data_IF_712742052938
#
_entry.id   IF_712742052938
#
_cell.length_a   1.000
_cell.length_b   1.000
_cell.length_c   1.000
_cell.angle_alpha   90.00
_cell.angle_beta   90.00
_cell.angle_gamma   90.00
#
_symmetry.space_group_name_H-M   'P 1'
#
loop_
_entity.id
_entity.type
_entity.pdbx_description
1 polymer ?
#
# COMPACT_ATOMS: atom_id res chain seq x y z
N UNK A 1 -19.73 -25.15 -10.67
CA UNK A 1 -18.90 -25.53 -11.54
C UNK A 1 -18.63 -24.14 -12.38
N UNK A 2 -18.97 -23.46 -12.51
CA UNK A 2 -17.89 -22.10 -13.16
C UNK A 2 -17.30 -21.27 -11.89
N UNK A 3 -17.03 -21.69 -10.74
CA UNK A 3 -16.16 -21.11 -9.57
C UNK A 3 -15.14 -22.16 -9.88
N UNK A 4 -15.48 -22.94 -10.17
CA UNK A 4 -14.06 -24.05 -10.43
C UNK A 4 -12.96 -24.00 -10.86
N UNK A 5 -13.74 -23.41 -12.34
CA UNK A 5 -13.25 -23.14 -13.73
C UNK A 5 -12.29 -22.03 -13.55
N UNK A 6 -13.05 -20.81 -12.73
CA UNK A 6 -12.22 -19.86 -12.92
C UNK A 6 -11.25 -19.47 -11.94
N UNK A 7 -11.42 -20.04 -10.63
CA UNK A 7 -10.03 -20.81 -9.61
C UNK A 7 -9.45 -21.56 -10.07
N UNK A 8 -9.70 -22.62 -10.60
CA UNK A 8 -9.04 -23.65 -11.70
C UNK A 8 -7.95 -23.34 -12.59
N UNK A 9 -8.71 -22.59 -13.74
CA UNK A 9 -7.97 -22.14 -14.38
C UNK A 9 -6.47 -20.85 -14.15
N UNK A 10 -6.87 -20.40 -12.81
CA UNK A 10 -6.07 -18.98 -12.89
C UNK A 10 -5.08 -19.85 -12.04
N UNK A 11 -5.35 -20.45 -10.73
CA UNK A 11 -4.50 -21.15 -10.03
C UNK A 11 -3.40 -21.95 -11.18
N UNK A 12 -3.88 -22.51 -11.60
CA UNK A 12 -3.31 -23.57 -12.70
C UNK A 12 -2.11 -22.79 -14.13
N UNK A 13 -2.81 -21.76 -14.13
CA UNK A 13 -1.67 -20.42 -14.98
C UNK A 13 -0.54 -20.00 -14.12
N UNK A 14 -1.15 -19.85 -12.89
CA UNK A 14 -0.11 -18.92 -12.03
C UNK A 14 0.37 -20.30 -11.20
N UNK A 15 0.67 -21.38 -11.30
CA UNK A 15 1.57 -22.23 -10.78
C UNK A 15 2.34 -23.09 -12.09
N UNK A 16 2.14 -22.76 -13.12
CA UNK A 16 2.45 -22.70 -14.37
C UNK A 16 3.72 -21.34 -14.39
N UNK A 17 3.77 -20.47 -13.47
CA UNK A 17 4.77 -19.53 -13.66
C UNK A 17 4.63 -18.21 -14.67
N UNK A 18 3.35 -18.47 -15.15
CA UNK A 18 2.52 -17.24 -16.22
C UNK A 18 1.82 -16.16 -14.93
N UNK A 19 2.64 -14.99 -15.57
CA UNK A 19 2.57 -13.54 -15.07
C UNK A 19 1.30 -13.40 -14.37
N UNK A 20 0.69 -12.29 -13.63
CA UNK A 20 -0.69 -12.69 -13.09
C UNK A 20 -1.61 -12.10 -14.28
N UNK A 21 -1.39 -11.17 -14.78
CA UNK A 21 -1.93 -10.10 -15.96
C UNK A 21 -2.61 -11.09 -16.66
N UNK A 22 -1.27 -12.19 -17.71
CA UNK A 22 -1.90 -13.11 -18.44
C UNK A 22 -2.60 -14.13 -18.13
N UNK A 23 -2.48 -14.76 -16.68
CA UNK A 23 -3.37 -15.52 -16.14
C UNK A 23 -4.21 -14.96 -15.42
N UNK A 24 -5.24 -13.85 -15.46
CA UNK A 24 -6.57 -13.39 -15.68
C UNK A 24 -7.12 -13.51 -17.14
N UNK A 25 -6.40 -13.07 -17.82
CA UNK A 25 -6.69 -13.12 -19.44
C UNK A 25 -7.26 -14.54 -20.11
N UNK A 26 -6.34 -16.03 -19.58
CA UNK A 26 -6.21 -16.98 -19.92
C UNK A 26 -7.63 -17.55 -18.93
N UNK A 27 -7.84 -17.27 -17.29
CA UNK A 27 -9.00 -17.38 -16.59
C UNK A 27 -10.08 -17.26 -17.77
N UNK A 28 -10.18 -15.71 -18.18
CA UNK A 28 -11.38 -15.00 -18.54
C UNK A 28 -11.26 -15.77 -19.93
N UNK A 29 -10.74 -16.01 -20.55
CA UNK A 29 -10.65 -16.92 -21.87
C UNK A 29 -11.99 -18.45 -21.23
N UNK A 30 -11.40 -18.89 -20.81
CA UNK A 30 -11.50 -20.44 -20.03
C UNK A 30 -12.93 -20.28 -19.65
N UNK A 31 -13.07 -19.26 -18.67
CA UNK A 31 -14.41 -18.87 -17.98
C UNK A 31 -15.79 -19.14 -19.63
N UNK A 32 -15.26 -17.76 -20.27
CA UNK A 32 -16.17 -17.56 -22.04
C UNK A 32 -16.38 -18.79 -22.61
N UNK A 33 -15.18 -19.87 -22.97
CA UNK A 33 -15.12 -20.95 -23.28
C UNK A 33 -16.55 -21.71 -22.70
N UNK A 34 -16.39 -22.29 -21.01
CA UNK A 34 -17.04 -22.58 -20.37
C UNK A 34 -18.48 -22.68 -20.35
N UNK A 35 -18.87 -21.15 -21.02
CA UNK A 35 -20.18 -20.45 -20.66
C UNK A 35 -20.59 -20.47 -22.06
N UNK A 36 -20.28 -20.81 -23.40
CA UNK A 36 -20.30 -21.04 -24.63
C UNK A 36 -20.92 -19.98 -25.33
N UNK A 37 -19.82 -18.82 -24.67
CA UNK A 37 -19.67 -16.94 -25.35
C UNK A 37 -18.59 -16.65 -25.43
N UNK A 38 -17.53 -17.04 -26.17
CA UNK A 38 -16.07 -16.90 -26.45
C UNK A 38 -16.34 -15.93 -27.38
N UNK A 39 -16.28 -14.22 -27.28
CA UNK A 39 -16.04 -13.60 -28.23
C UNK A 39 -14.92 -12.62 -28.24
N UNK A 40 -13.91 -12.71 -29.11
CA UNK A 40 -12.89 -11.85 -29.39
C UNK A 40 -12.99 -10.08 -28.67
N UNK A 41 -13.66 -9.72 -29.51
CA UNK A 41 -14.12 -8.45 -29.38
C UNK A 41 -14.69 -7.48 -28.00
N UNK A 42 -15.81 -8.71 -27.36
CA UNK A 42 -15.80 -8.48 -25.99
C UNK A 42 -14.42 -8.15 -24.88
N UNK A 43 -13.61 -9.14 -25.33
CA UNK A 43 -12.20 -9.44 -24.14
C UNK A 43 -11.68 -8.23 -24.42
N UNK A 44 -11.55 -7.97 -25.72
CA UNK A 44 -10.68 -6.55 -26.92
C UNK A 44 -11.39 -5.58 -25.62
N UNK A 45 -12.35 -5.35 -25.91
CA UNK A 45 -13.61 -4.13 -25.49
C UNK A 45 -13.43 -3.76 -24.05
N UNK A 46 -13.43 -4.86 -22.98
CA UNK A 46 -13.43 -5.12 -22.00
C UNK A 46 -11.65 -4.59 -21.56
N UNK A 47 -10.60 -5.21 -22.03
CA UNK A 47 -9.14 -4.74 -22.01
C UNK A 47 -9.03 -2.95 -21.69
N UNK A 48 -10.23 -2.66 -22.92
CA UNK A 48 -9.33 -1.07 -23.11
C UNK A 48 -10.67 -0.05 -22.43
N UNK A 49 -11.44 -0.90 -22.18
CA UNK A 49 -12.80 0.16 -21.09
C UNK A 49 -11.91 0.05 -19.63
N UNK A 50 -11.37 -1.04 -19.43
CA UNK A 50 -10.40 -1.06 -17.75
C UNK A 50 -9.19 -0.10 -18.06
N UNK A 51 -8.27 0.00 -19.10
CA UNK A 51 -7.13 0.73 -19.00
C UNK A 51 -7.89 2.09 -19.50
N UNK A 52 -9.33 2.51 -19.90
CA UNK A 52 -9.64 3.66 -20.07
C UNK A 52 -10.55 4.24 -19.16
N UNK A 53 -9.88 4.70 -17.72
CA UNK A 53 -10.89 5.21 -16.79
C UNK A 53 -9.93 6.39 -16.42
N UNK A 54 -10.43 7.44 -15.98
CA UNK A 54 -10.05 8.76 -15.48
C UNK A 54 -9.42 8.84 -14.23
N UNK A 55 -9.84 7.95 -12.73
CA UNK A 55 -9.50 7.82 -11.81
C UNK A 55 -8.23 7.59 -11.82
N UNK A 56 -7.74 6.20 -12.48
CA UNK A 56 -6.89 5.07 -12.86
C UNK A 56 -5.74 6.40 -13.28
N UNK A 57 -5.69 7.12 -13.85
CA UNK A 57 -4.58 7.84 -14.41
C UNK A 57 -4.16 8.56 -13.09
N UNK A 58 -4.41 8.81 -12.03
CA UNK A 58 -3.72 8.96 -10.73
C UNK A 58 -2.62 8.21 -10.57
N UNK A 59 -2.81 7.12 -10.63
CA UNK A 59 -1.51 5.73 -10.74
C UNK A 59 -0.44 6.37 -11.75
N UNK A 60 0.07 6.57 -12.62
CA UNK A 60 0.97 6.99 -12.99
C UNK A 60 1.88 7.75 -12.88
N UNK A 61 0.52 9.08 -12.13
CA UNK A 61 1.29 10.11 -11.41
C UNK A 61 1.53 10.08 -10.10
N UNK A 62 1.35 9.51 -9.14
CA UNK A 62 1.51 9.24 -8.31
C UNK A 62 2.60 8.58 -7.79
N UNK A 63 3.29 7.10 -9.02
CA UNK A 63 4.09 6.55 -9.36
C UNK A 63 5.45 7.39 -9.92
N UNK A 64 5.37 8.86 -10.77
CA UNK A 64 6.66 9.14 -10.90
C UNK A 64 6.17 10.17 -10.29
N UNK A 65 6.02 10.46 -9.18
CA UNK A 65 5.94 11.12 -8.24
C UNK A 65 6.73 10.82 -7.11
N UNK A 66 7.00 9.74 -6.78
CA UNK A 66 7.64 8.69 -6.10
C UNK A 66 9.09 8.65 -6.19
N UNK A 67 9.14 8.58 -7.81
CA UNK A 67 10.06 8.16 -8.24
C UNK A 67 11.25 9.18 -8.26
N UNK A 68 10.92 10.49 -8.77
CA UNK A 68 11.21 11.69 -8.49
C UNK A 68 11.07 11.80 -7.19
N UNK A 69 10.79 11.56 -6.04
CA UNK A 69 11.19 12.33 -4.92
C UNK A 69 12.31 10.84 -4.28
N UNK A 70 12.34 9.84 -4.43
CA UNK A 70 13.65 8.80 -4.30
C UNK A 70 14.79 9.41 -4.78
N UNK A 71 15.09 9.56 -6.47
CA UNK A 71 15.81 10.12 -7.03
C UNK A 71 16.30 11.51 -6.91
N UNK A 72 15.12 12.42 -6.56
CA UNK A 72 15.50 13.45 -6.21
C UNK A 72 16.40 14.24 -4.83
N UNK A 73 16.19 13.19 -3.60
CA UNK A 73 16.84 13.57 -2.38
C UNK A 73 15.76 13.92 -1.34
N UNK A 74 14.50 14.04 -1.81
CA UNK A 74 13.27 14.28 -1.05
C UNK A 74 13.68 13.39 0.42
N UNK A 75 13.59 12.01 0.11
CA UNK A 75 13.26 10.89 1.11
C UNK A 75 14.76 10.67 1.97
N UNK A 76 15.74 11.68 1.60
CA UNK A 76 17.15 11.72 2.45
C UNK A 76 16.65 12.67 3.23
N UNK A 77 16.53 13.94 3.30
CA UNK A 77 15.83 15.29 4.07
C UNK A 77 14.91 14.80 4.70
N UNK A 78 13.79 13.96 4.89
CA UNK A 78 12.91 13.39 5.57
C UNK A 78 13.70 12.72 6.55
N UNK A 79 14.41 11.53 6.12
CA UNK A 79 15.26 11.04 7.13
C UNK A 79 15.77 11.81 8.17
N UNK A 80 16.40 12.62 7.44
CA UNK A 80 17.63 14.02 8.16
C UNK A 80 16.83 14.75 9.43
N UNK A 81 15.25 14.99 8.91
CA UNK A 81 14.39 15.59 9.68
C UNK A 81 13.73 14.70 10.98
N UNK A 82 13.87 13.58 10.64
CA UNK A 82 13.21 12.93 11.31
C UNK A 82 14.02 12.31 12.52
N UNK A 83 15.45 11.92 12.06
CA UNK A 83 16.61 12.10 13.02
C UNK A 83 17.12 12.90 14.16
N UNK A 84 16.61 14.62 13.71
CA UNK A 84 16.74 15.57 14.08
C UNK A 84 15.72 15.23 15.34
N UNK A 85 14.48 15.24 14.87
CA UNK A 85 13.17 15.06 16.08
C UNK A 85 13.19 14.13 16.88
N UNK A 86 13.55 12.87 16.69
CA UNK A 86 13.71 11.72 17.67
C UNK A 86 14.56 10.76 17.20
N UNK A 87 15.83 11.23 16.91
CA UNK A 87 16.75 10.05 17.11
C UNK A 87 17.88 10.58 18.76
N UNK A 88 17.48 11.40 19.03
CA UNK A 88 18.37 11.25 20.15
C UNK A 88 17.28 10.42 21.98
N UNK A 89 16.47 9.97 21.06
CA UNK A 89 15.56 8.44 22.54
C UNK A 89 16.31 7.51 22.06
N UNK A 90 16.33 6.41 23.40
CA UNK A 90 17.20 5.38 23.37
C UNK A 90 16.47 4.04 22.21
N UNK A 91 16.56 3.91 21.36
CA UNK A 91 16.54 2.95 20.49
C UNK A 91 16.20 4.18 19.36
N UNK A 92 16.48 5.34 19.04
CA UNK A 92 16.15 6.10 18.52
C UNK A 92 15.88 6.18 17.05
N UNK A 93 16.99 5.18 16.62
CA UNK A 93 17.04 5.01 15.14
C UNK A 93 15.54 4.26 14.42
N UNK A 94 15.27 2.95 15.44
CA UNK A 94 13.76 2.68 15.09
C UNK A 94 12.94 3.35 14.98
N UNK A 95 12.56 4.65 15.52
CA UNK A 95 11.37 5.63 15.74
C UNK A 95 11.77 6.66 14.38
N UNK A 96 13.23 6.91 14.17
CA UNK A 96 12.98 7.81 13.28
C UNK A 96 12.64 6.77 11.65
N UNK A 97 13.01 5.63 11.83
CA UNK A 97 12.34 4.52 11.17
C UNK A 97 10.63 4.85 11.06
N UNK A 98 10.08 4.51 11.96
CA UNK A 98 8.63 4.86 12.00
C UNK A 98 8.30 6.44 11.16
N UNK A 99 8.75 7.40 12.04
CA UNK A 99 8.17 8.50 11.94
C UNK A 99 8.39 9.04 10.20
N UNK A 100 9.47 8.50 9.71
CA UNK A 100 10.39 8.39 8.23
C UNK A 100 9.16 7.83 7.28
N UNK A 101 8.72 6.69 7.76
CA UNK A 101 7.67 6.14 7.05
C UNK A 101 6.28 6.51 6.82
N UNK A 102 5.71 7.21 7.97
CA UNK A 102 4.36 7.42 7.93
C UNK A 102 4.72 9.17 6.71
N UNK A 103 5.90 9.59 6.81
CA UNK A 103 5.90 10.74 6.05
C UNK A 103 6.27 10.51 4.69
N UNK A 104 7.38 9.53 4.44
CA UNK A 104 7.25 8.94 3.20
C UNK A 104 5.97 8.44 2.72
N UNK A 105 5.33 7.69 3.18
CA UNK A 105 4.06 7.21 2.98
C UNK A 105 3.22 7.57 2.07
N UNK A 106 3.15 9.56 3.06
CA UNK A 106 2.18 10.09 2.30
C UNK A 106 2.57 10.59 1.42
N UNK A 107 3.66 10.62 0.75
CA UNK A 107 4.15 11.24 -0.46
C UNK A 107 4.16 9.92 -1.79
N UNK A 108 4.35 8.51 -1.20
CA UNK A 108 5.10 7.21 -2.19
C UNK A 108 3.50 6.39 -2.23
N UNK A 109 2.93 6.18 -1.71
CA UNK A 109 1.97 5.33 -1.59
C UNK A 109 1.84 4.04 -1.96
N UNK A 110 3.46 3.23 -1.77
CA UNK A 110 3.94 2.11 -2.05
C UNK A 110 5.34 1.82 -1.13
N UNK A 111 4.23 0.40 -0.63
CA UNK A 111 5.33 -0.38 0.34
C UNK A 111 6.78 -0.66 0.03
N UNK A 112 6.97 -0.95 -0.99
CA UNK A 112 8.02 -1.25 -1.78
C UNK A 112 8.97 -0.35 -1.70
N UNK A 113 8.48 0.82 -2.78
CA UNK A 113 9.25 1.77 -2.52
C UNK A 113 9.74 1.84 -1.51
N UNK A 114 9.05 2.35 -0.30
CA UNK A 114 9.28 3.04 1.33
C UNK A 114 10.14 2.34 2.00
N UNK A 115 10.18 1.01 2.03
CA UNK A 115 10.69 -0.01 2.64
C UNK A 115 12.15 -0.29 1.82
N UNK A 116 12.05 -0.04 0.60
CA UNK A 116 13.45 0.00 -0.24
C UNK A 116 14.45 1.33 0.06
N UNK A 117 14.01 2.39 0.40
CA UNK A 117 14.31 3.55 0.69
C UNK A 117 14.83 3.72 2.03
N UNK A 118 13.85 3.00 2.74
CA UNK A 118 14.37 2.99 4.25
C UNK A 118 15.13 2.29 4.61
N UNK A 119 15.53 0.65 4.08
CA UNK A 119 16.31 0.05 4.32
C UNK A 119 17.86 0.51 3.66
N UNK A 120 17.64 0.88 2.55
CA UNK A 120 18.82 1.49 1.79
C UNK A 120 19.88 2.67 2.75
N UNK A 121 18.63 3.47 3.68
CA UNK A 121 19.18 4.70 4.56
C UNK A 121 19.67 4.30 5.98
N UNK A 122 18.79 3.67 6.61
CA UNK A 122 18.27 3.46 7.89
C UNK A 122 19.15 1.88 8.16
N UNK A 123 18.96 0.63 7.86
CA UNK A 123 19.87 -0.26 8.02
C UNK A 123 21.30 -0.29 8.49
N UNK A 124 22.06 0.28 7.46
CA UNK A 124 23.21 0.55 7.75
C UNK A 124 23.57 1.34 9.21
N UNK A 125 22.81 2.02 9.47
CA UNK A 125 22.99 3.24 10.61
C UNK A 125 22.56 2.42 11.81
N UNK A 126 21.97 1.55 12.08
CA UNK A 126 20.92 0.71 12.76
C UNK A 126 21.96 -0.07 12.93
N UNK A 127 22.61 -1.13 12.34
CA UNK A 127 23.68 -1.73 12.33
C UNK A 127 24.78 -1.03 13.25
N UNK A 128 25.17 -0.03 12.62
CA UNK A 128 25.93 0.36 12.61
C UNK A 128 26.40 0.77 14.63
N UNK A 129 24.95 1.25 14.55
CA UNK A 129 24.46 1.75 16.31
C UNK A 129 24.59 0.70 17.16
N UNK A 130 24.90 -0.10 16.87
CA UNK A 130 24.53 -1.69 17.67
C UNK A 130 23.27 -2.18 17.51
N UNK A 131 22.16 -1.80 16.47
CA UNK A 131 21.11 -2.56 16.78
C UNK A 131 21.14 -4.16 15.95
N UNK A 132 20.03 -4.91 16.21
CA UNK A 132 20.04 -6.55 15.88
C UNK A 132 19.44 -6.12 14.61
N UNK A 133 20.46 -6.67 13.48
CA UNK A 133 20.01 -6.58 12.30
C UNK A 133 18.74 -6.97 11.60
N UNK A 134 18.36 -8.21 12.24
CA UNK A 134 17.21 -9.31 12.37
C UNK A 134 15.86 -8.03 11.94
N UNK A 135 16.33 -7.32 13.72
CA UNK A 135 15.01 -6.82 14.18
C UNK A 135 14.81 -5.34 13.62
N UNK A 136 15.96 -4.79 13.19
CA UNK A 136 16.13 -3.62 12.55
C UNK A 136 15.49 -3.93 10.79
N UNK A 137 15.96 -4.39 10.35
CA UNK A 137 14.99 -5.47 8.97
C UNK A 137 13.56 -5.26 9.18
N UNK A 138 13.13 -6.34 9.97
CA UNK A 138 12.06 -6.46 10.49
C UNK A 138 10.64 -5.51 10.84
N UNK A 139 11.95 -4.25 11.28
CA UNK A 139 10.53 -3.19 11.40
C UNK A 139 11.01 -2.28 10.12
N UNK A 140 11.68 -1.97 9.50
CA UNK A 140 12.14 -1.32 8.59
C UNK A 140 10.66 -2.04 7.39
N UNK A 141 10.64 -3.17 7.19
CA UNK A 141 9.54 -4.21 6.60
C UNK A 141 7.90 -3.29 7.25
N UNK A 142 8.08 -3.89 8.25
CA UNK A 142 6.83 -3.45 8.82
C UNK A 142 5.93 -2.14 8.80
N UNK A 143 6.78 -1.29 8.69
CA UNK A 143 7.13 0.53 8.45
C UNK A 143 6.27 0.73 6.65
N UNK A 144 7.16 -0.61 6.05
CA UNK A 144 6.59 -0.62 4.85
C UNK A 144 5.13 -0.92 4.44
N UNK A 145 4.38 -0.72 4.98
CA UNK A 145 2.85 -1.20 5.41
C UNK A 145 2.21 -0.37 5.36
N UNK A 146 2.36 0.71 6.29
CA UNK A 146 2.17 2.26 6.15
C UNK A 146 2.16 2.75 5.12
N UNK A 147 2.28 2.09 4.06
CA UNK A 147 2.86 3.16 2.62
C UNK A 147 1.53 3.27 1.82
N UNK A 148 0.71 2.25 1.43
CA UNK A 148 -0.69 1.77 0.79
C UNK A 148 -1.65 2.84 1.68
N UNK A 149 -1.74 3.05 3.22
CA UNK A 149 -2.57 3.12 3.96
C UNK A 149 -2.67 4.76 4.34
N UNK A 150 -1.41 5.62 4.77
CA UNK A 150 -1.69 6.87 4.88
C UNK A 150 -1.78 7.82 3.13
N UNK A 151 -3.00 8.22 2.88
CA UNK A 151 -3.05 8.72 1.70
C UNK A 151 -1.74 9.62 1.19
N UNK A 152 -1.04 9.71 -0.26
CA UNK A 152 -1.99 9.34 -1.06
C UNK A 152 -1.44 8.18 -1.55
N UNK A 153 -2.56 7.03 -1.44
CA UNK A 153 -2.35 5.40 -1.59
C UNK A 153 -2.70 5.41 -3.18
N UNK A 154 -1.58 3.88 -3.74
CA UNK A 154 -2.46 3.48 -5.18
C UNK A 154 -2.89 2.28 -5.12
N UNK A 155 -3.08 1.85 -3.68
CA UNK A 155 -4.28 0.57 -3.27
C UNK A 155 -5.56 1.38 -3.38
N UNK A 156 -5.81 2.44 -2.70
CA UNK A 156 -6.80 3.07 -2.50
C UNK A 156 -7.94 3.91 -3.97
N UNK A 157 -6.51 3.63 -4.86
CA UNK A 157 -6.90 4.54 -5.93
C UNK A 157 -7.86 3.23 -6.81
N UNK A 158 -6.91 2.17 -6.56
CA UNK A 158 -7.25 0.55 -7.39
C UNK A 158 -9.13 0.22 -6.96
N UNK A 159 -8.40 0.22 -5.45
CA UNK A 159 -9.62 -0.14 -4.86
C UNK A 159 -10.75 0.47 -5.07
N UNK A 160 -10.79 2.09 -5.49
CA UNK A 160 -11.56 2.80 -5.56
C UNK A 160 -12.38 2.56 -6.63
N UNK A 161 -11.63 2.38 -7.93
CA UNK A 161 -12.25 2.32 -9.13
C UNK A 161 -13.11 0.59 -8.99
N UNK A 162 -12.30 -0.52 -8.35
CA UNK A 162 -12.56 -1.59 -8.74
C UNK A 162 -14.16 -1.71 -7.44
N UNK A 163 -14.20 -1.09 -7.07
CA UNK A 163 -15.23 -1.04 -5.93
C UNK A 163 -16.61 0.12 -6.36
N UNK A 164 -16.13 0.85 -7.28
CA UNK A 164 -17.08 2.04 -7.55
C UNK A 164 -17.07 2.79 -6.07
N UNK A 165 -16.33 3.30 -5.50
CA UNK A 165 -15.86 4.20 -4.14
C UNK A 165 -15.27 5.11 -4.09
N UNK A 166 -15.31 6.43 -3.59
CA UNK A 166 -14.87 7.47 -3.64
C UNK A 166 -13.67 7.64 -2.38
N UNK A 167 -12.42 7.52 -3.87
CA UNK A 167 -11.34 7.61 -3.39
C UNK A 167 -10.59 8.50 -2.37
N UNK A 168 -11.30 9.85 -2.54
CA UNK A 168 -11.18 11.05 -1.51
C UNK A 168 -11.44 10.46 -0.18
N UNK A 169 -13.08 9.39 0.15
CA UNK A 169 -12.98 9.58 1.12
C UNK A 169 -12.02 8.30 1.86
N UNK A 170 -11.86 7.74 0.84
CA UNK A 170 -10.69 6.46 1.21
C UNK A 170 -9.35 6.94 1.88
N UNK A 171 -9.34 7.52 1.08
CA UNK A 171 -7.61 8.55 1.33
C UNK A 171 -8.02 9.20 2.40
N UNK A 172 -9.00 10.19 3.39
CA UNK A 172 -9.24 11.18 4.18
C UNK A 172 -9.46 9.44 5.33
N UNK A 173 -10.08 8.33 5.18
CA UNK A 173 -10.09 7.27 6.28
C UNK A 173 -8.88 6.21 6.39
N UNK A 174 -7.91 6.32 5.55
CA UNK A 174 -6.77 5.59 6.13
C UNK A 174 -5.73 6.53 6.83
N UNK A 175 -6.07 7.81 6.66
CA UNK A 175 -5.36 8.37 7.90
C UNK A 175 -5.16 8.09 9.36
N UNK A 176 -6.01 7.94 9.93
CA UNK A 176 -6.32 7.22 11.32
C UNK A 176 -5.60 5.94 11.68
N UNK A 177 -6.18 5.07 11.02
CA UNK A 177 -5.49 3.74 10.79
C UNK A 177 -4.09 3.85 10.34
N UNK A 178 -3.16 4.43 9.63
CA UNK A 178 -2.07 4.07 9.69
C UNK A 178 -1.46 5.17 10.95
N UNK A 179 -1.53 5.91 11.43
CA UNK A 179 -1.32 6.64 12.67
C UNK A 179 -1.57 5.40 13.69
N UNK A 180 -2.48 5.07 13.91
CA UNK A 180 -2.67 3.25 14.78
C UNK A 180 -1.75 2.44 14.35
N UNK A 181 -1.40 1.97 13.12
CA UNK A 181 -0.57 1.13 12.70
C UNK A 181 0.95 1.50 13.51
N UNK A 182 1.60 3.14 12.74
CA UNK A 182 2.68 3.06 13.40
C UNK A 182 2.92 3.23 14.95
N UNK A 183 1.86 3.69 15.81
CA UNK A 183 1.91 4.10 16.89
C UNK A 183 1.99 2.29 17.65
N UNK A 184 1.40 1.58 17.36
CA UNK A 184 1.75 0.19 17.37
C UNK A 184 2.47 -0.32 16.97
N UNK A 185 3.30 -0.14 16.42
CA UNK A 185 4.69 -0.39 15.70
C UNK A 185 5.81 0.87 16.50
N UNK A 186 5.47 1.77 16.93
CA UNK A 186 6.45 2.43 18.01
C UNK A 186 6.16 1.47 19.62
N UNK A 187 4.99 1.35 19.81
CA UNK A 187 5.09 0.71 21.72
C UNK A 187 5.74 -0.77 21.57
N UNK A 188 5.79 -1.65 20.51
CA UNK A 188 6.59 -2.65 19.84
C UNK A 188 7.97 -2.32 19.85
N UNK A 189 8.32 -1.76 19.15
CA UNK A 189 10.03 -1.30 19.06
C UNK A 189 10.26 -0.60 20.27
N UNK A 190 9.29 0.27 21.31
CA UNK A 190 10.11 0.53 22.67
C UNK A 190 10.01 -0.66 23.64
N UNK A 191 9.15 -1.69 23.49
CA UNK A 191 9.30 -2.84 23.91
C UNK A 191 10.20 -3.73 24.38
N UNK A 192 10.85 -4.09 22.52
CA UNK A 192 11.55 -4.85 22.47
C UNK A 192 13.40 -4.09 22.75
N UNK A 193 13.05 -2.43 22.54
CA UNK A 193 14.50 -1.94 22.75
C UNK A 193 15.00 -1.72 24.35
N UNK A 194 13.71 -1.61 24.94
CA UNK A 194 13.82 -1.06 26.35
C UNK A 194 14.82 -1.90 27.28
N UNK A 195 15.49 -2.83 26.63
CA UNK A 195 16.59 -3.76 28.05
C UNK A 195 18.02 -3.74 27.07
N UNK A 196 17.83 -2.93 25.97
CA UNK A 196 19.47 -2.77 25.00
C UNK A 196 20.24 -2.03 25.91
N UNK A 197 21.46 -2.16 26.02
CA UNK A 197 22.34 -1.23 26.13
C UNK A 197 22.82 -0.46 25.12
N UNK A 198 21.66 0.46 24.74
CA UNK A 198 22.50 1.52 23.46
C UNK A 198 22.56 2.83 24.09
N UNK A 199 23.44 3.75 23.75
CA UNK A 199 23.84 4.69 24.11
C UNK A 199 23.33 5.80 22.85
N UNK A 200 21.86 6.64 23.23
CA UNK A 200 21.24 7.47 22.43
C UNK A 200 22.40 8.88 22.22
N UNK A 201 22.27 9.00 20.78
CA UNK A 201 22.94 9.93 20.53
C UNK A 201 22.80 11.12 21.49
N UNK A 202 23.69 12.06 21.52
CA UNK A 202 22.90 13.65 22.18
C UNK A 202 21.88 14.30 21.55
N UNK A 203 20.96 14.94 22.26
CA UNK A 203 19.95 15.79 21.87
C UNK A 203 20.32 16.73 20.65
N UNK A 204 19.72 17.30 19.44
CA UNK A 204 20.13 18.14 18.76
C UNK A 204 19.58 19.31 19.42
N UNK A 205 19.92 20.63 19.03
CA UNK A 205 19.31 21.76 19.49
C UNK A 205 18.27 22.10 18.76
N UNK A 206 17.47 23.02 19.68
CA UNK A 206 16.17 23.44 18.25
C UNK A 206 16.56 24.09 17.01
N UNK A 207 17.80 24.90 17.30
CA UNK A 207 18.15 25.63 15.86
C UNK A 207 18.97 24.51 14.73
N UNK A 208 19.09 23.48 15.40
CA UNK A 208 19.45 22.31 14.20
C UNK A 208 18.54 21.67 13.69
N UNK A 209 17.12 21.17 14.68
CA UNK A 209 15.89 20.71 14.28
C UNK A 209 15.27 21.51 13.23
N UNK A 210 16.02 23.05 13.69
CA UNK A 210 14.65 24.21 12.54
C UNK A 210 15.50 23.66 11.39
N UNK A 211 16.57 24.11 11.33
CA UNK A 211 17.59 23.93 9.95
C UNK A 211 17.69 22.24 9.59
N UNK A 212 17.13 21.29 9.87
CA UNK A 212 16.59 19.64 9.56
C UNK A 212 15.52 20.22 8.52
N UNK A 213 14.41 20.90 9.55
CA UNK A 213 12.97 21.51 8.93
C UNK A 213 12.67 22.15 8.10
N UNK A 214 13.26 22.97 7.68
CA UNK A 214 13.54 24.06 6.74
C UNK A 214 14.49 23.30 5.06
N UNK A 215 15.41 22.65 5.44
CA UNK A 215 15.77 21.23 4.74
C UNK A 215 14.59 20.96 3.88
N UNK A 216 13.67 19.85 4.88
CA UNK A 216 12.48 18.72 4.91
C UNK A 216 11.55 19.70 4.31
N UNK A 217 11.59 21.28 4.49
CA UNK A 217 9.55 21.80 4.61
C UNK A 217 9.12 21.71 3.12
N UNK A 218 10.20 21.53 2.02
CA UNK A 218 9.57 21.78 0.59
C UNK A 218 8.75 19.86 -0.05
N UNK A 219 9.65 19.20 1.01
CA UNK A 219 8.80 17.60 1.21
C UNK A 219 7.94 17.32 1.44
N UNK A 220 7.67 18.44 2.81
CA UNK A 220 6.65 18.32 4.12
C UNK A 220 5.23 18.81 3.61
N UNK A 221 5.56 19.68 2.47
CA UNK A 221 4.31 20.81 1.98
C UNK A 221 3.74 19.87 1.22
N UNK A 222 4.40 18.71 0.52
CA UNK A 222 3.75 18.00 -0.88
C UNK A 222 2.42 17.29 -0.17
N UNK A 223 2.67 16.15 1.42
CA UNK A 223 1.18 15.36 1.55
C UNK A 223 0.55 16.60 2.04
N UNK A 224 0.70 18.07 2.56
CA UNK A 224 -0.65 19.38 2.85
C UNK A 224 -1.56 19.33 2.09
N UNK A 225 -0.03 19.82 0.71
CA UNK A 225 -1.35 20.12 -0.41
C UNK A 225 -1.99 18.87 -1.20
N UNK A 226 -2.03 17.52 -1.17
CA UNK A 226 -2.42 16.71 -1.45
C UNK A 226 -3.52 17.08 -0.51
N UNK A 227 -3.62 16.42 0.46
CA UNK A 227 -4.70 16.29 2.08
C UNK A 227 -5.61 17.49 1.81
N UNK A 228 -5.05 18.89 1.78
CA UNK A 228 -6.17 19.92 1.85
C UNK A 228 -6.60 20.33 0.66
N UNK A 229 -5.90 20.25 -0.28
CA UNK A 229 -6.16 20.08 -1.47
C UNK A 229 -7.99 19.13 -1.61
N UNK A 230 -7.31 17.56 -1.46
CA UNK A 230 -8.68 16.97 -1.67
C UNK A 230 -10.17 17.27 -0.16
N UNK A 231 -9.82 17.40 0.73
CA UNK A 231 -10.75 17.78 1.96
C UNK A 231 -11.68 18.89 1.47
N UNK A 232 -10.96 19.76 0.91
CA UNK A 232 -12.21 21.54 0.43
C UNK A 232 -12.28 20.83 -0.78
N UNK A 233 -12.11 20.15 -1.72
CA UNK A 233 -12.86 19.86 -2.94
C UNK A 233 -12.19 20.89 -4.14
N UNK A 234 -11.06 21.18 -3.46
CA UNK A 234 -10.19 21.84 -4.59
C UNK A 234 -9.09 21.08 -6.37
N UNK A 235 -9.34 20.19 -5.39
CA UNK A 235 -9.02 18.78 -6.41
C UNK A 235 -9.46 17.25 -6.36
N UNK A 236 -9.72 16.90 -7.73
CA UNK A 236 -10.04 15.18 -7.16
C UNK A 236 -8.46 14.49 -7.04
N UNK A 237 -8.29 13.50 -6.81
CA UNK A 237 -7.79 12.51 -6.37
C UNK A 237 -6.33 12.37 -7.65
N UNK A 238 -7.03 12.54 -8.94
CA UNK A 238 -5.93 12.05 -10.29
C UNK A 238 -5.60 14.11 -10.47
N UNK A 239 -6.30 15.16 -10.13
CA UNK A 239 -5.62 16.49 -10.43
C UNK A 239 -4.33 16.63 -9.15
N UNK A 240 -4.55 15.70 -8.03
CA UNK A 240 -3.76 15.76 -6.93
C UNK A 240 -2.49 15.04 -7.20
N UNK A 241 -2.27 14.16 -7.77
CA UNK A 241 -1.30 13.31 -8.32
C UNK A 241 -0.82 13.79 -9.51
N UNK A 242 -1.16 14.81 -10.52
CA UNK A 242 -0.46 15.38 -11.26
C UNK A 242 0.08 16.50 -10.35
N UNK A 243 -0.38 17.33 -9.48
CA UNK A 243 -0.04 18.10 -9.14
C UNK A 243 1.12 17.67 -8.51
N UNK A 244 1.10 16.23 -7.33
CA UNK A 244 2.24 15.71 -6.95
C UNK A 244 3.47 15.80 -7.60
N UNK A 245 3.64 15.39 -9.11
CA UNK A 245 4.33 14.54 -9.86
C UNK A 245 4.82 16.23 -10.10
N UNK A 246 4.20 17.08 -10.51
CA UNK A 246 4.90 18.22 -10.88
C UNK A 246 5.80 19.46 -9.55
N UNK A 247 4.97 19.11 -8.84
CA UNK A 247 5.56 19.61 -7.80
C UNK A 247 7.09 18.82 -7.07
N UNK A 248 6.80 17.43 -7.25
CA UNK A 248 8.00 16.60 -7.39
C UNK A 248 9.17 17.06 -7.90
N UNK A 249 9.05 17.02 -9.22
CA UNK A 249 9.88 17.51 -10.62
C UNK A 249 10.36 18.91 -9.99
N UNK A 250 9.62 19.76 -10.22
CA UNK A 250 10.07 21.46 -9.55
C UNK A 250 11.13 21.44 -8.84
N UNK A 251 10.61 20.93 -6.99
CA UNK A 251 11.72 20.58 -5.84
C UNK A 251 12.63 20.21 -6.04
N UNK A 252 12.66 18.82 -6.83
CA UNK A 252 13.82 17.60 -7.31
C UNK A 252 14.96 18.69 -8.13
N UNK A 253 14.35 19.07 -9.13
CA UNK A 253 14.97 19.84 -10.02
C UNK A 253 15.18 21.32 -9.91
N UNK A 254 14.75 22.15 -9.45
CA UNK A 254 14.65 23.47 -9.35
C UNK A 254 15.79 24.40 -7.74
N UNK A 255 15.06 23.28 -6.60
CA UNK A 255 14.98 23.90 -5.72
C UNK A 255 16.45 23.05 -4.98
N UNK A 256 15.81 21.67 -4.79
CA UNK A 256 17.21 20.87 -4.43
C UNK A 256 18.36 20.63 -5.50
N UNK A 257 17.87 21.13 -6.36
CA UNK A 257 19.43 20.33 -7.84
C UNK A 257 19.87 19.18 -7.73
N UNK A 258 19.37 18.42 -7.34
CA UNK A 258 19.60 16.66 -7.33
C UNK A 258 19.40 16.09 -8.22
N UNK A 259 18.75 16.50 -9.26
CA UNK A 259 17.70 15.71 -10.36
C UNK A 259 18.83 16.04 -11.83
N UNK A 260 19.35 15.39 -12.40
CA UNK A 260 20.48 15.56 -13.62
C UNK A 260 19.32 15.07 -14.85
N UNK A 261 19.98 15.50 -15.78
CA UNK A 261 18.83 15.05 -17.18
C UNK A 261 19.42 13.47 -17.52
N UNK A 262 20.04 13.03 -17.10
CA UNK A 262 20.52 11.75 -17.18
C UNK A 262 19.64 10.75 -15.81
N UNK A 263 19.36 11.67 -14.78
CA UNK A 263 18.73 10.31 -13.75
C UNK A 263 16.72 10.46 -13.83
N UNK A 264 17.00 12.17 -14.78
CA UNK A 264 15.64 12.04 -14.94
C UNK A 264 14.86 11.54 -16.08
N UNK A 265 15.97 11.14 -17.17
CA UNK A 265 15.37 9.86 -17.94
C UNK A 265 15.39 8.41 -17.42
N UNK A 266 16.08 8.32 -16.65
CA UNK A 266 16.00 6.74 -15.52
C UNK A 266 14.76 6.72 -15.12
N UNK A 267 14.59 8.12 -14.53
CA UNK A 267 13.08 8.09 -13.47
C UNK A 267 11.94 7.96 -14.13
N UNK A 268 11.71 8.82 -15.39
CA UNK A 268 10.55 8.64 -16.47
C UNK A 268 10.39 7.36 -16.51
N UNK A 269 11.65 6.19 -17.50
CA UNK A 269 11.78 4.63 -17.50
C UNK A 269 10.95 4.16 -16.65
N UNK A 270 12.00 4.16 -15.52
CA UNK A 270 11.40 3.55 -14.05
C UNK A 270 9.80 3.28 -13.93
N UNK A 271 9.33 4.63 -13.55
CA UNK A 271 7.83 5.09 -13.54
C UNK A 271 7.20 4.26 -14.31
N UNK A 272 7.45 4.52 -16.01
CA UNK A 272 6.90 4.12 -17.18
C UNK A 272 6.42 2.52 -17.48
N UNK A 273 7.26 2.01 -16.67
CA UNK A 273 7.84 0.77 -16.87
C UNK A 273 6.94 0.42 -15.44
N UNK A 274 7.05 0.57 -14.01
CA UNK A 274 6.23 0.42 -13.26
C UNK A 274 4.80 0.47 -13.53
N UNK A 275 4.32 1.66 -14.13
CA UNK A 275 2.93 2.07 -14.63
C UNK A 275 2.68 1.32 -15.44
N UNK A 276 3.31 0.78 -16.61
CA UNK A 276 3.10 -0.25 -17.69
C UNK A 276 2.49 -1.39 -16.61
N UNK A 277 3.18 -1.72 -16.34
CA UNK A 277 3.29 -3.54 -15.23
C UNK A 277 1.42 -3.14 -14.65
N UNK A 278 1.50 -2.29 -13.53
CA UNK A 278 -0.07 -2.25 -12.84
C UNK A 278 -1.22 -1.55 -14.50
N UNK A 279 -0.92 -0.61 -14.80
CA UNK A 279 -2.28 -0.79 -15.92
C UNK A 279 -2.82 -1.52 -16.69
N UNK A 280 -1.65 -2.47 -17.05
CA UNK A 280 -1.66 -4.30 -17.75
C UNK A 280 -2.68 -5.04 -17.06
N UNK A 281 -2.76 -4.89 -15.90
CA UNK A 281 -2.56 -6.12 -14.88
C UNK A 281 -4.16 -5.29 -14.70
N UNK A 282 -4.32 -4.10 -14.31
CA UNK A 282 -5.76 -3.78 -14.39
C UNK A 282 -6.36 -3.84 -15.25
N UNK A 283 -6.35 -3.70 -16.50
CA UNK A 283 -6.84 -3.96 -17.71
C UNK A 283 -7.41 -5.73 -17.90
N UNK A 284 -6.52 -6.13 -17.76
CA UNK A 284 -6.73 -8.08 -17.76
C UNK A 284 -7.76 -8.48 -16.23
N UNK A 285 -7.67 -7.65 -15.83
CA UNK A 285 -8.57 -7.89 -14.39
C UNK A 285 -9.97 -7.80 -14.68
N UNK A 286 -10.34 -6.31 -15.38
CA UNK A 286 -11.66 -5.94 -15.51
C UNK A 286 -12.39 -7.05 -16.79
N UNK A 287 -11.95 -7.30 -17.42
CA UNK A 287 -12.19 -8.67 -18.15
C UNK A 287 -12.66 -9.68 -17.44
N UNK A 288 -11.79 -10.35 -16.44
CA UNK A 288 -12.28 -10.97 -14.97
C UNK A 288 -13.55 -10.57 -14.38
N UNK A 289 -13.45 -9.50 -13.89
CA UNK A 289 -14.36 -9.14 -13.07
C UNK A 289 -15.91 -8.68 -13.89
N UNK A 290 -15.64 -8.12 -15.25
CA UNK A 290 -16.90 -8.58 -16.20
C UNK A 290 -17.43 -9.53 -16.29
N UNK A 291 -16.72 -10.78 -16.65
CA UNK A 291 -17.03 -12.45 -16.63
C UNK A 291 -17.58 -13.22 -15.03
N UNK A 292 -16.69 -12.42 -13.67
CA UNK A 292 -18.17 -12.60 -12.66
C UNK A 292 -19.14 -12.27 -12.54
N UNK A 293 -19.49 -11.45 -13.23
CA UNK A 293 -20.32 -10.99 -13.00
C UNK A 293 -21.40 -11.27 -13.73
N UNK A 294 -21.10 -11.44 -15.24
CA UNK A 294 -21.52 -12.23 -16.03
C UNK A 294 -22.07 -13.67 -15.39
N UNK A 295 -21.10 -14.30 -15.19
CA UNK A 295 -21.49 -15.79 -14.54
C UNK A 295 -22.31 -15.89 -13.16
N UNK A 296 -22.20 -14.48 -12.86
CA UNK A 296 -23.16 -14.30 -11.64
C UNK A 296 -22.55 -14.95 -10.47
N UNK A 297 -21.09 -15.01 -10.20
CA UNK A 297 -20.38 -15.90 -9.14
C UNK A 297 -20.47 -14.86 -7.90
N UNK A 298 -20.75 -13.68 -7.85
CA UNK A 298 -21.21 -12.81 -6.36
C UNK A 298 -22.62 -13.59 -5.92
N UNK A 299 -23.21 -13.46 -6.85
CA UNK A 299 -24.57 -14.13 -6.05
C UNK A 299 -24.46 -15.98 -5.53
N UNK A 300 -23.93 -16.34 -6.09
CA UNK A 300 -23.23 -17.63 -5.39
C UNK A 300 -22.66 -17.63 -4.56
N UNK A 301 -21.85 -16.61 -4.26
CA UNK A 301 -21.10 -16.63 -2.68
C UNK A 301 -21.77 -15.91 -2.21
N UNK A 302 -22.97 -15.33 -2.17
CA UNK A 302 -24.02 -14.24 -0.98
C UNK A 302 -24.22 -15.58 -0.65
N UNK A 303 -25.17 -16.31 -1.61
CA UNK A 303 -26.06 -17.78 -1.23
C UNK A 303 -25.38 -18.29 -0.27
N UNK A 304 -23.92 -18.83 -0.67
CA UNK A 304 -23.30 -19.89 0.24
C UNK A 304 -22.86 -18.91 1.55
N UNK A 305 -22.98 -17.69 1.37
CA UNK A 305 -22.62 -16.63 2.76
C UNK A 305 -23.74 -16.55 3.71
N UNK A 306 -25.03 -16.64 3.01
CA UNK A 306 -26.19 -16.46 3.69
C UNK A 306 -26.15 -16.46 5.04
N UNK A 307 -26.06 -17.61 5.76
CA UNK A 307 -26.01 -17.52 7.05
C UNK A 307 -25.02 -16.92 8.35
N UNK A 308 -23.95 -15.95 7.61
CA UNK A 308 -23.38 -15.08 8.07
C UNK A 308 -23.56 -13.98 7.81
N UNK A 309 -24.92 -13.26 7.02
CA UNK A 309 -25.03 -11.72 6.75
C UNK A 309 -26.02 -11.13 7.73
N UNK A 310 -26.37 -12.17 8.80
CA UNK A 310 -27.04 -11.45 9.77
C UNK A 310 -26.25 -11.13 10.86
N UNK A 311 -24.62 -11.51 10.81
CA UNK A 311 -23.55 -11.09 11.65
C UNK A 311 -22.22 -10.29 10.96
N UNK A 312 -22.60 -9.02 10.74
CA UNK A 312 -21.72 -8.29 9.78
C UNK A 312 -19.85 -8.46 10.47
N UNK A 313 -20.07 -8.56 11.96
CA UNK A 313 -18.70 -8.61 12.18
C UNK A 313 -18.09 -9.73 11.91
N UNK A 314 -18.80 -11.03 12.03
CA UNK A 314 -18.15 -12.54 11.33
C UNK A 314 -18.10 -12.28 9.97
N UNK A 315 -18.54 -12.69 9.64
CA UNK A 315 -18.50 -12.33 7.87
C UNK A 315 -17.33 -11.51 7.55
N UNK A 316 -17.17 -9.91 8.54
CA UNK A 316 -15.48 -9.35 8.44
C UNK A 316 -14.63 -9.53 8.85
N UNK A 317 -14.38 -10.68 10.14
CA UNK A 317 -13.77 -11.75 10.61
C UNK A 317 -12.96 -12.95 9.35
N UNK A 318 -14.01 -13.39 9.02
CA UNK A 318 -14.31 -14.15 7.92
C UNK A 318 -13.21 -13.90 6.40
N UNK A 319 -14.22 -12.88 5.98
CA UNK A 319 -13.17 -12.34 4.73
C UNK A 319 -11.63 -11.61 5.09
N UNK A 320 -11.65 -10.99 6.19
CA UNK A 320 -9.71 -10.67 6.90
C UNK A 320 -9.26 -11.73 6.44
N UNK A 321 -9.51 -13.38 7.04
CA UNK A 321 -8.91 -14.73 7.08
C UNK A 321 -8.73 -14.65 5.79
N UNK A 322 -9.50 -14.61 5.02
CA UNK A 322 -9.05 -14.96 3.55
C UNK A 322 -8.53 -14.21 2.43
N UNK A 323 -8.50 -12.71 3.10
CA UNK A 323 -7.84 -11.84 2.33
C UNK A 323 -6.34 -12.01 3.03
N UNK A 324 -6.23 -12.70 3.85
CA UNK A 324 -5.04 -12.81 4.40
C UNK A 324 -4.26 -13.74 4.13
N UNK A 325 -5.07 -14.69 4.09
CA UNK A 325 -4.39 -15.92 2.94
C UNK A 325 -3.99 -15.76 1.70
N UNK A 326 -4.93 -14.80 0.85
CA UNK A 326 -4.60 -14.69 -0.80
C UNK A 326 -3.50 -13.60 -0.14
N UNK A 327 -3.39 -12.69 0.30
CA UNK A 327 -1.88 -11.80 0.64
C UNK A 327 -0.97 -12.43 0.70
N UNK A 328 -0.96 -13.54 1.58
CA UNK A 328 0.30 -14.31 1.45
C UNK A 328 1.16 -14.92 0.30
N UNK A 329 0.19 -14.87 -0.91
CA UNK A 329 0.32 -15.30 -1.79
C UNK A 329 0.84 -14.19 -3.18
N UNK A 330 0.40 -13.35 -3.12
CA UNK A 330 0.17 -12.02 -4.15
C UNK A 330 0.49 -11.20 -3.38
N UNK A 331 0.58 -10.43 -4.45
CA UNK A 331 0.94 -9.20 -4.57
C UNK A 331 -0.43 -7.68 -4.27
N UNK A 332 -0.19 -6.97 -3.90
CA UNK A 332 -1.97 -5.93 -3.31
C UNK A 332 -2.18 -5.51 -4.80
N UNK A 333 -2.08 -5.13 -5.35
CA UNK A 333 -2.36 -5.12 -6.98
C UNK A 333 -3.44 -6.14 -7.33
N UNK A 334 -2.85 -7.06 -7.57
CA UNK A 334 -3.83 -8.33 -8.40
C UNK A 334 -4.71 -8.95 -7.20
N UNK A 335 -4.63 -8.61 -5.97
CA UNK A 335 -5.55 -9.38 -4.52
C UNK A 335 -6.83 -8.11 -5.13
N UNK A 336 -6.44 -7.03 -4.96
CA UNK A 336 -7.48 -6.23 -5.05
C UNK A 336 -7.91 -6.23 -6.53
N UNK A 337 -7.93 -6.59 -6.94
CA UNK A 337 -8.61 -6.96 -8.72
C UNK A 337 -9.73 -8.27 -8.35
N UNK A 338 -8.68 -8.86 -8.19
CA UNK A 338 -9.53 -10.45 -7.76
C UNK A 338 -10.86 -10.26 -7.15
N UNK A 339 -10.67 -10.14 -5.93
CA UNK A 339 -11.32 -9.79 -4.71
C UNK A 339 -12.65 -8.98 -4.75
N UNK A 340 -11.85 -7.66 -5.27
CA UNK A 340 -13.07 -6.72 -5.10
C UNK A 340 -14.50 -7.13 -5.71
N UNK A 341 -14.50 -7.30 -6.93
CA UNK A 341 -15.60 -7.75 -7.56
C UNK A 341 -16.60 -8.91 -6.80
N UNK A 342 -16.10 -9.66 -5.87
CA UNK A 342 -16.37 -10.52 -6.02
C UNK A 342 -17.23 -10.38 -4.17
N UNK A 343 -16.22 -10.08 -3.71
CA UNK A 343 -16.81 -9.55 -1.79
C UNK A 343 -17.18 -7.93 -1.83
N UNK A 344 -17.30 -7.00 -2.85
CA UNK A 344 -17.94 -6.30 -2.65
C UNK A 344 -19.51 -6.02 -3.22
N UNK A 345 -19.98 -6.99 -3.13
CA UNK A 345 -21.81 -7.44 -3.33
C UNK A 345 -22.11 -8.03 -2.09
N UNK A 346 -21.35 -8.90 -1.44
CA UNK A 346 -21.69 -9.51 -0.27
C UNK A 346 -21.19 -8.84 1.00
N UNK A 347 -20.67 -7.44 1.17
CA UNK A 347 -20.04 -6.04 2.15
C UNK A 347 -21.53 -5.41 2.14
N UNK A 348 -21.84 -4.85 0.98
CA UNK A 348 -23.04 -4.57 0.17
C UNK A 348 -24.51 -5.20 1.20
N UNK A 349 -24.38 -6.56 0.62
CA UNK A 349 -25.60 -6.89 0.97
C UNK A 349 -25.95 -7.09 2.74
N UNK A 350 -24.60 -7.40 3.31
CA UNK A 350 -24.20 -7.55 5.09
C UNK A 350 -24.64 -6.00 5.74
N UNK A 351 -24.76 -4.49 4.60
CA UNK A 351 -25.02 -3.36 5.18
C UNK A 351 -23.37 -2.99 6.03
N UNK A 352 -22.20 -3.23 5.01
CA UNK A 352 -21.10 -2.60 5.86
C UNK A 352 -20.62 -2.03 5.40
N UNK A 353 -20.55 -0.67 5.71
CA UNK A 353 -19.79 0.65 4.63
C UNK A 353 -18.65 0.18 3.77
N UNK A 354 -18.74 0.92 2.67
CA UNK A 354 -17.72 -0.03 1.32
C UNK A 354 -16.50 1.25 1.77
N UNK A 355 -16.74 2.04 2.48
CA UNK A 355 -15.21 3.06 2.49
C UNK A 355 -14.34 2.27 3.91
N UNK A 356 -15.45 1.68 4.56
CA UNK A 356 -14.75 1.06 6.03
C UNK A 356 -14.23 -0.51 5.46
N UNK A 357 -14.92 -0.99 4.97
CA UNK A 357 -14.35 -2.53 4.23
C UNK A 357 -12.72 -1.74 3.22
N UNK A 358 -12.88 -0.99 2.86
CA UNK A 358 -12.34 -0.71 1.59
C UNK A 358 -10.86 -0.48 2.76
N UNK A 359 -11.09 0.27 3.44
CA UNK A 359 -9.71 0.63 4.37
C UNK A 359 -9.36 -0.77 5.50
N UNK A 360 -9.90 -1.59 5.70
CA UNK A 360 -9.64 -2.59 6.48
C UNK A 360 -8.73 -3.48 5.21
N UNK A 361 -9.72 -4.07 3.81
CA UNK A 361 -9.45 -4.58 2.98
C UNK A 361 -7.56 -4.34 2.52
N UNK A 362 -7.76 -2.78 2.19
CA UNK A 362 -5.97 -2.49 2.14
C UNK A 362 -4.72 -2.26 3.08
N UNK A 363 -5.32 -2.27 4.59
CA UNK A 363 -4.29 -2.56 5.59
C UNK A 363 -4.25 -4.04 5.70
N UNK A 364 -4.99 -4.89 5.90
CA UNK A 364 -4.36 -6.43 5.04
C UNK A 364 -4.06 -6.91 4.79
N UNK A 365 -4.11 -6.41 3.26
CA UNK A 365 -3.63 -6.62 1.81
C UNK A 365 -1.73 -6.00 1.91
N UNK A 366 -2.08 -5.13 2.42
CA UNK A 366 -0.63 -4.37 2.97
C UNK A 366 0.41 -5.32 4.18
N UNK A 367 -0.59 -5.59 4.97
CA UNK A 367 0.28 -6.82 5.80
C UNK A 367 0.89 -7.76 5.27
N UNK A 368 -0.44 -8.50 4.51
CA UNK A 368 0.05 -9.83 3.34
C UNK A 368 1.32 -9.42 2.64
N UNK A 369 1.83 -8.47 2.47
CA UNK A 369 3.21 -7.77 1.99
C UNK A 369 4.23 -7.99 3.14
N UNK A 370 4.06 -8.13 4.32
CA UNK A 370 5.10 -8.74 4.96
C UNK A 370 4.78 -10.03 5.21
N UNK A 371 3.83 -10.71 5.27
CA UNK A 371 3.64 -12.03 5.45
C UNK A 371 4.13 -13.39 4.35
N UNK A 372 5.06 -14.03 4.93
CA UNK A 372 5.50 -15.19 4.66
C UNK A 372 4.43 -16.18 4.35
N UNK A 373 4.42 -16.58 3.00
CA UNK A 373 5.65 -17.28 2.35
C UNK A 373 6.31 -16.43 1.44
N UNK A 374 5.26 -15.74 0.67
CA UNK A 374 6.13 -14.71 0.18
C UNK A 374 6.61 -13.60 0.25
N UNK A 375 5.56 -12.56 0.95
CA UNK A 375 6.27 -10.81 1.48
C UNK A 375 6.85 -10.16 0.43
N UNK A 376 6.10 -10.00 -0.55
CA UNK A 376 6.96 -9.16 -1.52
C UNK A 376 7.82 -7.63 -0.72
N UNK A 377 7.50 -7.26 0.38
CA UNK A 377 8.30 -6.44 0.65
C UNK A 377 9.28 -6.70 1.56
N UNK A 378 9.48 -8.28 2.42
CA UNK A 378 10.58 -8.74 3.05
C UNK A 378 11.65 -9.12 1.91
N UNK A 379 11.15 -9.81 0.27
CA UNK A 379 12.28 -9.64 -0.23
C UNK A 379 13.06 -8.40 -1.10
N UNK A 380 12.32 -7.43 -1.16
CA UNK A 380 13.17 -5.96 -1.21
C UNK A 380 13.80 -6.26 0.08
N UNK A 381 13.28 -5.99 1.22
CA UNK A 381 14.85 -5.53 2.75
C UNK A 381 15.21 -6.59 2.30
N UNK A 382 15.29 -7.60 2.17
CA UNK A 382 16.38 -8.92 1.98
C UNK A 382 17.50 -8.15 0.89
N UNK A 383 16.83 -8.40 -0.21
CA UNK A 383 17.79 -7.78 -1.41
C UNK A 383 18.86 -6.50 -1.05
N UNK A 384 17.73 -5.48 -0.70
CA UNK A 384 18.50 -4.18 -0.50
C UNK A 384 19.45 -4.47 0.31
N UNK A 385 19.24 -4.82 1.74
CA UNK A 385 19.56 -5.22 2.94
C UNK A 385 20.89 -6.01 3.04
N UNK A 386 21.35 -7.22 1.84
CA UNK A 386 22.21 -8.17 1.66
C UNK A 386 21.87 -8.73 3.27
N UNK A 387 20.53 -9.34 3.28
CA UNK A 387 20.13 -10.11 4.62
C UNK A 387 19.59 -11.21 4.25
N UNK A 388 19.86 -12.30 4.41
CA UNK A 388 19.30 -13.91 4.71
C UNK A 388 17.45 -13.52 4.51
N UNK A 389 16.36 -14.08 4.29
CA UNK A 389 14.91 -14.10 3.99
C UNK A 389 14.38 -14.43 5.44
N UNK A 390 15.06 -15.27 5.98
CA UNK A 390 14.83 -16.26 7.01
C UNK A 390 15.22 -14.94 8.32
N UNK A 391 16.50 -14.44 8.10
CA UNK A 391 16.28 -13.03 9.37
C UNK A 391 15.70 -11.84 9.31
N UNK A 392 15.32 -11.74 7.73
CA UNK A 392 14.39 -10.71 7.66
C UNK A 392 12.55 -10.79 8.28
N UNK A 393 12.59 -12.47 8.30
CA UNK A 393 11.16 -13.20 8.42
C UNK A 393 11.08 -13.07 10.07
N UNK A 394 11.99 -13.33 10.79
CA UNK A 394 11.80 -13.32 12.36
C UNK A 394 11.82 -12.34 12.74
N UNK A 395 12.59 -11.24 12.15
CA UNK A 395 12.53 -9.82 12.95
C UNK A 395 11.67 -9.41 12.82
N UNK A 396 10.24 -9.80 11.68
CA UNK A 396 9.29 -8.67 11.53
C UNK A 396 8.18 -9.19 12.38
N UNK A 397 8.22 -10.77 12.60
CA UNK A 397 7.19 -11.50 13.59
C UNK A 397 6.46 -10.73 14.54
N UNK A 398 7.00 -9.83 15.54
CA UNK A 398 6.62 -8.83 16.39
C UNK A 398 5.58 -7.91 16.12
N UNK A 399 6.50 -7.04 14.90
CA UNK A 399 5.44 -5.82 13.71
C UNK A 399 4.06 -6.33 13.56
N UNK A 400 4.34 -8.01 12.83
CA UNK A 400 3.60 -8.22 12.07
C UNK A 400 2.13 -8.61 13.16
N UNK A 401 2.60 -9.28 14.24
CA UNK A 401 1.58 -9.78 14.91
C UNK A 401 0.83 -8.72 15.64
N UNK A 402 1.32 -7.41 15.91
CA UNK A 402 0.87 -6.08 16.26
C UNK A 402 -0.03 -5.37 15.32
N UNK A 403 0.32 -5.26 14.02
CA UNK A 403 -0.23 -4.99 13.02
C UNK A 403 -1.80 -6.19 12.31
N UNK A 404 -1.81 -7.05 12.81
CA UNK A 404 -2.45 -7.93 13.04
C UNK A 404 -3.93 -7.61 14.40
N UNK A 405 -3.30 -7.54 15.42
CA UNK A 405 -3.99 -7.01 16.17
C UNK A 405 -4.98 -5.76 16.16
N UNK A 406 -3.93 -4.65 15.90
CA UNK A 406 -4.32 -3.25 15.68
C UNK A 406 -5.51 -3.66 14.01
N UNK A 407 -5.30 -4.34 13.47
CA UNK A 407 -6.55 -4.44 12.23
C UNK A 407 -7.77 -5.42 12.74
N UNK A 408 -7.50 -6.20 13.60
CA UNK A 408 -8.64 -7.11 13.96
C UNK A 408 -9.51 -6.44 15.15
N UNK A 409 -8.70 -5.28 15.93
CA UNK A 409 -9.00 -4.34 16.91
C UNK A 409 -10.56 -3.17 16.21
N UNK A 410 -10.02 -2.58 14.90
CA UNK A 410 -10.25 -2.08 13.72
C UNK A 410 -11.80 -2.60 13.38
N UNK A 411 -11.76 -4.07 12.98
CA UNK A 411 -13.06 -5.06 12.88
C UNK A 411 -13.85 -4.59 14.09
N UNK A 412 -13.35 -5.33 15.05
CA UNK A 412 -13.90 -5.06 16.45
C UNK A 412 -14.89 -3.73 16.38
N UNK A 413 -14.27 -2.73 16.31
CA UNK A 413 -14.12 -1.25 16.80
C UNK A 413 -14.55 -0.40 16.01
N UNK A 414 -15.91 -0.48 14.62
CA UNK A 414 -15.87 0.02 13.48
C UNK A 414 -15.41 2.03 13.57
N UNK A 415 -15.41 2.64 14.54
CA UNK A 415 -15.66 3.74 15.15
C UNK A 415 -14.14 4.57 14.97
N UNK A 416 -13.04 3.26 15.16
CA UNK A 416 -11.65 3.54 15.49
C UNK A 416 -11.45 4.08 13.92
N UNK A 417 -11.75 3.71 12.96
CA UNK A 417 -11.96 3.97 11.40
C UNK A 417 -12.79 5.27 10.31
N UNK A 418 -14.37 4.77 11.19
CA UNK A 418 -15.50 5.80 10.56
C UNK A 418 -15.35 7.01 11.52
N UNK A 419 -15.54 7.15 13.10
CA UNK A 419 -15.35 8.39 13.54
C UNK A 419 -14.17 9.41 13.35
N UNK A 420 -13.19 8.74 13.30
CA UNK A 420 -12.02 10.27 12.14
C UNK A 420 -12.28 10.68 10.99
N UNK A 421 -12.83 9.89 10.24
CA UNK A 421 -13.14 9.71 8.51
C UNK A 421 -14.01 10.90 8.65
N UNK A 422 -15.23 10.60 9.30
CA UNK A 422 -16.43 11.13 9.35
C UNK A 422 -16.10 12.88 9.65
N UNK A 423 -15.16 13.12 10.62
CA UNK A 423 -14.54 14.75 10.97
C UNK A 423 -14.13 15.05 9.92
N UNK A 424 -13.35 14.43 9.06
CA UNK A 424 -12.62 14.95 7.85
C UNK A 424 -13.30 14.84 6.31
N UNK A 425 -14.46 14.43 6.89
CA UNK A 425 -15.71 14.66 5.40
C UNK A 425 -16.77 15.90 5.79
N UNK A 426 -16.54 16.60 6.82
CA UNK A 426 -16.66 18.00 7.38
C UNK A 426 -16.24 19.16 6.77
#
# INVERSE_FOLDING_TARGET
>A
MTIAVFLGSLLAAMALGIPIAFSLLLCGVALMWHMNMFDAQILAQNIMEGANSFPLLAVPFFMLAGEVMNTGGLSRRIVDFALALVGHIRGGLGYVTIVAACILSALSGSAVADAAALTALLLPMMVKAGHDKARSGGLIAACGVIGPIIPPSIGFVIFGVAANVSITKLFLAGIFPGILLAAGLWATWWWLTRKEKLEPPPRKSSGEVWIAFRKAGWALTLPLIILVGLRFGIFTPTEAAVVAAVFALFVAGVIYRELTWSQLYGTFVAAAKTTAVVMFLVAAAMVSAWLITVAQLPAQVVDLLSPLLGHPTLLLMAIMVLVMVVGTAMDMTPTILILTPVLMPLVRAAGIDPVYFGVLFIINNSIGLVTPPVGTVLNVVAGVGRMKMDEVTRGVMPFMAVQFVVMFLMVLFPQLVMWPAQLLYR
#
